data_IF_691593199523
#
_entry.id   IF_691593199523
#
_cell.length_a   1.000
_cell.length_b   1.000
_cell.length_c   1.000
_cell.angle_alpha   90.00
_cell.angle_beta   90.00
_cell.angle_gamma   90.00
#
_symmetry.space_group_name_H-M   'P 1'
#
loop_
_entity.id
_entity.type
_entity.pdbx_description
1 polymer ?
#
# COMPACT_ATOMS: atom_id res chain seq x y z
N UNK A 1 -21.96 -12.40 6.36
CA UNK A 1 -20.76 -12.47 5.82
C UNK A 1 -19.37 -12.80 6.86
N UNK A 2 -18.41 -13.93 6.98
CA UNK A 2 -17.75 -13.37 8.15
C UNK A 2 -16.12 -13.44 7.34
N UNK A 3 -16.48 -11.81 8.02
CA UNK A 3 -15.11 -11.06 7.10
C UNK A 3 -13.90 -11.81 7.81
N UNK A 4 -12.82 -12.35 7.36
CA UNK A 4 -11.55 -12.70 7.84
C UNK A 4 -10.73 -11.69 7.87
N UNK A 5 -10.56 -11.90 9.44
CA UNK A 5 -9.76 -10.68 9.89
C UNK A 5 -8.49 -10.88 8.89
N UNK A 6 -8.74 -9.14 7.96
CA UNK A 6 -7.14 -8.99 7.05
C UNK A 6 -5.92 -9.43 8.36
N UNK A 7 -4.65 -9.87 7.40
CA UNK A 7 -3.79 -10.13 8.77
C UNK A 7 -2.69 -8.84 8.42
N UNK A 8 -2.24 -8.37 9.71
CA UNK A 8 -1.80 -6.95 9.73
C UNK A 8 -0.88 -6.37 9.05
N UNK A 9 0.07 -7.82 8.45
CA UNK A 9 1.38 -8.15 7.65
C UNK A 9 0.86 -7.33 6.39
N UNK A 10 -0.35 -7.81 6.16
CA UNK A 10 -0.59 -7.37 4.44
C UNK A 10 -0.90 -5.93 4.37
N UNK A 11 -1.68 -5.50 5.67
CA UNK A 11 -2.24 -4.04 5.49
C UNK A 11 -0.54 -3.08 5.46
N UNK A 12 -0.03 -3.84 6.21
CA UNK A 12 1.82 -3.08 6.42
C UNK A 12 2.10 -2.71 5.41
N UNK A 13 2.51 -4.08 4.15
CA UNK A 13 3.18 -3.96 3.01
C UNK A 13 2.21 -3.46 2.46
N UNK A 14 1.25 -3.14 2.86
CA UNK A 14 0.19 -2.18 1.11
C UNK A 14 0.50 -0.88 1.80
N UNK A 15 0.41 -0.10 2.55
CA UNK A 15 1.60 0.60 3.09
C UNK A 15 2.65 1.39 2.43
N UNK A 16 3.30 0.10 2.60
CA UNK A 16 5.18 0.59 2.42
C UNK A 16 4.90 0.68 0.53
N UNK A 17 4.36 -0.13 0.34
CA UNK A 17 4.01 -0.03 -1.21
C UNK A 17 3.34 1.27 -1.97
N UNK A 18 2.58 1.57 -1.11
CA UNK A 18 2.54 3.45 -1.52
C UNK A 18 2.89 4.23 -1.00
N UNK A 19 3.83 4.03 0.34
CA UNK A 19 5.00 5.27 0.30
C UNK A 19 5.80 5.20 -0.60
N UNK A 20 6.53 4.51 -1.27
CA UNK A 20 7.52 4.17 -1.93
C UNK A 20 6.83 4.72 -3.49
N UNK A 21 5.17 4.35 -4.07
CA UNK A 21 4.86 5.45 -4.77
C UNK A 21 4.81 6.95 -4.48
N UNK A 22 4.66 6.84 -3.59
CA UNK A 22 4.91 8.64 -3.24
C UNK A 22 5.97 9.36 -2.68
N UNK A 23 7.09 8.54 -3.36
CA UNK A 23 8.21 8.96 -2.50
C UNK A 23 8.50 9.49 -1.44
N UNK A 24 8.14 8.76 -0.84
CA UNK A 24 7.97 8.48 0.86
C UNK A 24 9.21 7.85 1.26
N UNK A 25 10.08 8.30 1.91
CA UNK A 25 11.33 7.81 2.75
C UNK A 25 11.04 6.54 3.37
N UNK A 26 11.72 5.49 3.59
CA UNK A 26 11.94 4.26 4.36
C UNK A 26 11.51 4.74 5.62
N UNK A 27 12.02 5.61 6.94
CA UNK A 27 12.12 6.39 7.81
C UNK A 27 10.69 6.94 7.95
N UNK A 28 9.54 6.96 7.38
CA UNK A 28 8.17 7.29 7.25
C UNK A 28 7.27 6.64 7.70
N UNK A 29 8.00 5.20 8.18
CA UNK A 29 7.11 4.38 8.55
C UNK A 29 6.67 4.02 9.83
N UNK A 30 5.28 4.51 10.29
CA UNK A 30 4.42 4.37 11.49
C UNK A 30 4.11 3.29 12.32
N UNK A 31 4.86 1.78 12.18
CA UNK A 31 5.00 0.70 12.61
C UNK A 31 5.96 0.86 13.32
N UNK A 32 5.80 0.36 14.82
CA UNK A 32 6.79 0.41 15.99
C UNK A 32 7.19 -1.37 16.47
N UNK A 33 5.73 -1.82 16.01
CA UNK A 33 6.26 -3.69 16.23
C UNK A 33 6.70 -4.27 14.86
N UNK A 34 7.71 -5.11 15.02
CA UNK A 34 8.59 -5.64 14.03
C UNK A 34 8.22 -6.49 12.81
N UNK A 35 7.56 -7.56 13.29
CA UNK A 35 6.36 -8.13 12.24
C UNK A 35 5.80 -6.99 11.31
N UNK A 36 4.93 -6.14 11.54
CA UNK A 36 4.03 -5.39 10.46
C UNK A 36 5.29 -4.17 9.81
N UNK A 37 6.46 -3.79 10.90
CA UNK A 37 7.61 -3.04 10.18
C UNK A 37 8.59 -3.72 8.88
N UNK A 38 8.33 -5.11 9.06
CA UNK A 38 9.28 -5.88 7.80
C UNK A 38 8.25 -5.74 6.92
N UNK A 39 7.27 -6.21 7.17
CA UNK A 39 6.51 -6.06 6.28
C UNK A 39 6.06 -4.84 5.10
N UNK A 40 5.82 -3.77 5.48
CA UNK A 40 6.15 -2.65 5.69
C UNK A 40 7.24 -2.32 4.24
N UNK A 41 8.31 -2.33 4.75
CA UNK A 41 9.63 -2.42 4.32
C UNK A 41 10.01 -3.19 2.83
N UNK A 42 9.30 -4.60 2.83
CA UNK A 42 9.05 -5.08 2.07
C UNK A 42 8.67 -4.55 1.10
N UNK A 43 7.12 -4.02 1.19
CA UNK A 43 6.29 -3.42 0.32
C UNK A 43 6.84 -2.28 -0.48
N UNK A 44 7.33 -1.43 0.78
CA UNK A 44 8.39 0.00 -0.10
C UNK A 44 9.92 -0.38 -0.81
N UNK A 45 10.44 -1.72 -0.51
CA UNK A 45 11.08 -1.85 -1.68
C UNK A 45 10.91 -2.60 -3.07
N UNK A 46 9.66 -3.35 -3.03
CA UNK A 46 9.10 -3.68 -4.35
C UNK A 46 8.32 -2.38 -5.20
N UNK A 47 7.75 -1.55 -4.31
CA UNK A 47 7.23 -0.41 -4.82
C UNK A 47 8.78 0.70 -5.54
N UNK A 48 8.97 0.19 -4.83
CA UNK A 48 10.73 1.04 -5.32
C UNK A 48 11.56 0.35 -6.46
N UNK A 49 11.48 -0.77 -6.55
CA UNK A 49 11.83 -1.58 -7.82
C UNK A 49 11.02 -1.65 -8.95
N UNK A 50 9.62 -1.22 -8.78
CA UNK A 50 8.65 -1.73 -9.46
C UNK A 50 8.74 -0.20 -10.42
N UNK A 51 9.09 1.19 -9.58
CA UNK A 51 9.75 2.44 -9.91
C UNK A 51 11.28 2.30 -10.68
N UNK A 52 11.97 2.10 -10.29
CA UNK A 52 13.29 1.71 -11.61
C UNK A 52 13.06 0.98 -12.37
N UNK A 53 12.85 -0.22 -12.36
CA UNK A 53 12.17 -0.91 -13.32
C UNK A 53 10.76 -0.36 -14.43
N UNK A 54 10.63 0.87 -13.95
CA UNK A 54 9.44 1.66 -15.35
C UNK A 54 8.42 0.92 -15.22
N UNK A 55 7.96 0.15 -14.80
CA UNK A 55 6.22 -0.66 -14.36
C UNK A 55 5.60 0.55 -14.84
N UNK A 56 4.48 0.40 -15.72
CA UNK A 56 3.77 1.32 -16.35
C UNK A 56 2.24 1.22 -14.56
N UNK A 57 1.78 2.43 -15.01
CA UNK A 57 0.99 3.13 -13.71
C UNK A 57 0.11 2.42 -13.75
N UNK A 58 -0.88 1.40 -14.82
CA UNK A 58 -1.79 0.27 -14.89
C UNK A 58 -1.28 -1.20 -14.22
N UNK A 59 0.49 -1.56 -14.31
CA UNK A 59 0.61 -2.82 -13.80
C UNK A 59 0.78 -2.35 -12.32
N UNK A 60 0.78 -1.25 -11.70
CA UNK A 60 1.53 -0.70 -10.20
C UNK A 60 -0.14 -0.71 -9.55
N UNK A 61 -1.02 -0.49 -10.65
CA UNK A 61 -2.81 -0.30 -10.07
C UNK A 61 -3.28 -1.96 -9.80
N UNK A 62 -2.87 -2.40 -10.82
CA UNK A 62 -3.48 -4.10 -10.65
C UNK A 62 -2.67 -4.82 -9.21
N UNK A 63 -1.52 -4.45 -9.63
CA UNK A 63 -1.13 -4.97 -7.82
C UNK A 63 -1.46 -4.44 -6.92
N UNK A 64 -1.88 -3.02 -7.04
CA UNK A 64 -2.41 -2.50 -6.12
C UNK A 64 -3.95 -3.06 -5.40
N UNK A 65 -4.63 -2.98 -6.40
CA UNK A 65 -6.13 -3.72 -6.60
C UNK A 65 -6.18 -4.63 -5.63
N UNK A 66 -5.35 -5.81 -6.31
CA UNK A 66 -5.29 -7.30 -5.60
C UNK A 66 -4.32 -6.88 -3.71
N UNK A 67 -4.16 -5.83 -3.24
CA UNK A 67 -3.85 -5.49 -2.00
C UNK A 67 -4.66 -4.37 -1.28
N UNK A 68 -6.08 -4.16 -2.19
CA UNK A 68 -6.85 -2.75 -2.38
C UNK A 68 -8.02 -3.06 -2.05
N UNK A 69 -8.51 -4.10 -2.93
CA UNK A 69 -9.30 -4.94 -2.59
C UNK A 69 -9.98 -5.33 -1.01
N UNK A 70 -8.53 -4.73 -0.48
CA UNK A 70 -8.46 -5.11 1.18
C UNK A 70 -9.13 -3.89 1.73
N UNK A 71 -8.78 -2.54 0.99
CA UNK A 71 -9.29 -1.20 1.66
C UNK A 71 -10.42 -0.16 0.89
N UNK A 72 -10.96 -0.87 0.05
CA UNK A 72 -12.54 -0.11 -0.39
C UNK A 72 -13.74 -0.38 0.83
N UNK A 73 -13.12 0.00 1.95
CA UNK A 73 -14.30 1.12 2.74
C UNK A 73 -13.92 2.55 2.84
N UNK A 74 -13.33 2.67 2.18
CA UNK A 74 -13.42 4.61 1.97
C UNK A 74 -14.24 4.53 1.05
N UNK A 75 -15.69 4.65 0.54
CA UNK A 75 -16.87 5.95 0.49
C UNK A 75 -16.18 6.96 1.27
N UNK A 76 -16.16 7.70 -0.03
CA UNK A 76 -15.97 8.89 0.53
C UNK A 76 -17.40 9.61 0.12
N UNK A 77 -18.10 9.82 1.12
CA UNK A 77 -20.09 9.77 1.38
C UNK A 77 -20.44 11.39 -0.14
N UNK A 78 -19.48 11.76 -0.27
CA UNK A 78 -19.49 13.66 -0.81
C UNK A 78 -18.21 14.06 -1.98
N UNK A 79 -19.10 14.20 -3.19
CA UNK A 79 -17.66 14.10 -4.28
C UNK A 79 -17.37 15.66 -4.12
N UNK A 80 -16.23 15.60 -3.69
CA UNK A 80 -14.69 17.19 -4.27
C UNK A 80 -14.07 15.93 -4.70
N UNK A 81 -14.39 16.17 -6.11
CA UNK A 81 -13.52 16.68 -7.23
C UNK A 81 -12.62 17.82 -6.40
N UNK A 82 -11.34 18.19 -6.33
CA UNK A 82 -10.69 19.58 -6.35
C UNK A 82 -9.26 19.28 -7.22
N UNK A 83 -9.39 20.18 -8.63
CA UNK A 83 -8.29 19.96 -9.50
C UNK A 83 -7.25 19.28 -10.13
#
# INVERSE_FOLDING_TARGET
MKRQKRNHADRAFYKGYLAALNNKSMDSCPFVEEDPHQEWINGWREGREDYWNGFDRVTKAQKLEIYGAVSTDIQYPDGWSTI
#
